data_IF_300311580778
#
_entry.id   IF_300311580778
#
_cell.length_a   1.000
_cell.length_b   1.000
_cell.length_c   1.000
_cell.angle_alpha   90.00
_cell.angle_beta   90.00
_cell.angle_gamma   90.00
#
_symmetry.space_group_name_H-M   'P 1'
#
loop_
_entity.id
_entity.type
_entity.pdbx_description
1 polymer ?
#
# COMPACT_ATOMS: atom_id res chain seq x y z
N UNK A 1 -0.37 9.53 10.45
CA UNK A 1 0.71 10.11 10.14
C UNK A 1 1.55 9.11 8.86
N UNK A 2 1.52 9.82 8.03
CA UNK A 2 2.46 8.73 6.64
C UNK A 2 4.21 9.41 6.93
N UNK A 3 4.84 8.67 5.89
CA UNK A 3 6.48 8.95 5.47
C UNK A 3 6.32 7.73 4.42
N UNK A 4 6.46 8.87 2.77
CA UNK A 4 6.35 8.15 1.82
C UNK A 4 5.97 9.28 0.95
N UNK A 5 5.80 8.48 -1.05
CA UNK A 5 5.96 8.87 -1.76
C UNK A 5 5.05 10.06 -1.94
N UNK A 6 5.13 11.30 -2.79
CA UNK A 6 4.34 12.10 -3.60
C UNK A 6 4.89 11.88 -4.82
N UNK A 7 3.92 12.76 -5.83
CA UNK A 7 4.35 12.91 -7.33
C UNK A 7 3.78 13.96 -8.13
N UNK A 8 3.86 14.01 -8.82
CA UNK A 8 3.28 14.48 -10.07
C UNK A 8 2.55 13.87 -11.46
N UNK A 9 1.78 13.38 -11.50
CA UNK A 9 2.03 12.09 -12.47
C UNK A 9 0.55 12.77 -13.77
N UNK A 10 2.17 12.57 -14.97
CA UNK A 10 1.29 13.51 -16.16
C UNK A 10 0.65 12.51 -16.73
N UNK A 11 -0.47 12.45 -16.68
CA UNK A 11 -1.38 11.28 -17.58
C UNK A 11 -1.45 12.06 -19.08
N UNK A 12 -1.52 10.62 -19.57
CA UNK A 12 -1.69 10.57 -21.65
C UNK A 12 -2.63 9.72 -21.75
N UNK A 13 -3.72 9.60 -22.70
CA UNK A 13 -4.20 8.73 -22.91
C UNK A 13 -4.44 8.75 -24.42
N UNK A 14 -4.15 7.32 -24.68
CA UNK A 14 -3.52 6.87 -26.25
C UNK A 14 -4.47 5.84 -26.79
N UNK A 15 -5.08 6.57 -28.24
CA UNK A 15 -5.52 5.59 -28.89
C UNK A 15 -4.90 3.97 -29.18
N UNK A 16 -3.44 3.79 -29.18
CA UNK A 16 -2.98 2.13 -28.70
C UNK A 16 -1.31 2.63 -28.54
N UNK A 17 -0.99 2.26 -28.07
CA UNK A 17 0.94 2.38 -27.28
C UNK A 17 1.61 2.42 -29.36
N UNK A 18 2.16 3.68 -28.84
CA UNK A 18 3.46 3.86 -30.42
C UNK A 18 3.84 2.77 -30.37
N UNK A 19 5.01 2.20 -31.44
CA UNK A 19 5.67 2.20 -31.68
C UNK A 19 7.03 2.37 -31.41
N UNK A 20 8.04 2.02 -31.36
CA UNK A 20 9.77 3.17 -31.14
C UNK A 20 9.84 3.64 -32.52
N UNK A 21 10.22 5.21 -32.15
CA UNK A 21 10.07 6.38 -33.17
C UNK A 21 8.99 6.55 -34.15
N UNK A 22 7.66 6.18 -33.62
CA UNK A 22 6.58 6.85 -33.94
C UNK A 22 5.77 7.99 -32.97
N UNK A 23 5.33 8.96 -33.81
CA UNK A 23 5.32 10.17 -33.06
C UNK A 23 3.01 10.25 -33.25
N UNK A 24 2.89 10.25 -32.34
CA UNK A 24 1.10 9.74 -31.90
C UNK A 24 0.78 11.02 -31.42
N UNK A 25 -0.72 11.45 -31.33
CA UNK A 25 -1.75 12.26 -30.47
C UNK A 25 -2.46 11.45 -29.39
N UNK A 26 -2.26 12.26 -28.43
CA UNK A 26 -3.03 11.80 -27.59
C UNK A 26 -4.19 12.14 -27.98
N UNK A 27 -5.18 11.22 -27.05
CA UNK A 27 -6.76 11.42 -26.92
C UNK A 27 -7.58 12.18 -25.79
N UNK A 28 -6.48 12.45 -24.82
CA UNK A 28 -6.70 13.44 -23.99
C UNK A 28 -5.34 13.21 -22.66
N UNK A 29 -5.44 14.22 -21.75
CA UNK A 29 -4.32 14.53 -21.20
C UNK A 29 -4.29 15.26 -19.74
N UNK A 30 -3.83 14.76 -19.15
CA UNK A 30 -4.11 15.61 -17.14
C UNK A 30 -3.28 15.46 -16.44
N UNK A 31 -2.94 16.32 -15.95
CA UNK A 31 -2.35 16.18 -14.89
C UNK A 31 -2.65 16.06 -13.41
N UNK A 32 -1.77 15.50 -12.35
CA UNK A 32 -2.76 14.42 -10.93
C UNK A 32 -2.00 14.82 -9.86
N UNK A 33 -1.89 14.55 -9.04
CA UNK A 33 -1.32 13.92 -8.01
C UNK A 33 -1.20 12.83 -7.62
N UNK A 34 0.20 12.02 -7.28
CA UNK A 34 0.28 11.08 -7.34
C UNK A 34 1.45 10.37 -6.31
N UNK A 35 2.10 9.16 -6.15
CA UNK A 35 3.03 8.69 -4.86
C UNK A 35 1.87 7.90 -3.70
N UNK A 36 2.19 6.67 -3.96
CA UNK A 36 1.55 5.82 -2.83
C UNK A 36 1.27 6.73 -1.25
N UNK A 37 2.52 7.29 -0.53
CA UNK A 37 1.98 8.15 0.19
C UNK A 37 0.84 9.31 0.05
N UNK A 38 0.90 10.04 -0.90
CA UNK A 38 0.27 10.98 -1.10
C UNK A 38 -1.45 10.50 -1.36
N UNK A 39 -1.33 9.20 -2.68
CA UNK A 39 -2.82 8.77 -2.41
C UNK A 39 -3.57 8.06 -1.02
N UNK A 40 -3.17 7.51 -0.40
CA UNK A 40 -3.45 7.05 0.53
C UNK A 40 -4.16 8.22 1.88
N UNK A 41 -3.04 8.80 1.85
CA UNK A 41 -3.30 10.58 2.76
C UNK A 41 -5.11 11.03 2.33
N UNK A 42 -4.55 11.42 1.13
CA UNK A 42 -5.66 12.04 0.82
C UNK A 42 -7.06 10.89 0.99
N UNK A 43 -7.13 10.13 0.55
CA UNK A 43 -8.17 9.02 0.94
C UNK A 43 -8.51 9.03 2.03
N UNK A 44 -7.53 9.40 3.40
CA UNK A 44 -7.65 8.94 4.74
C UNK A 44 -8.08 10.21 5.31
N UNK A 45 -7.73 11.74 4.64
CA UNK A 45 -8.75 12.88 4.66
C UNK A 45 -9.64 12.55 4.18
N UNK A 46 -9.92 12.58 2.96
CA UNK A 46 -11.51 12.46 2.73
C UNK A 46 -12.74 11.50 3.18
N UNK A 47 -11.79 10.68 3.85
CA UNK A 47 -12.34 10.04 5.21
C UNK A 47 -12.94 10.24 6.31
N UNK A 48 -12.52 11.60 7.02
CA UNK A 48 -12.70 12.50 7.77
C UNK A 48 -11.95 12.59 9.03
N UNK A 49 -10.25 11.54 8.33
CA UNK A 49 -9.02 11.61 9.74
C UNK A 49 -8.69 12.97 8.82
N UNK A 50 -7.46 12.96 9.83
CA UNK A 50 -6.24 14.32 10.10
C UNK A 50 -5.15 13.88 9.58
N UNK A 51 -4.84 13.58 8.23
CA UNK A 51 -3.37 12.86 7.92
C UNK A 51 -2.31 14.69 8.30
N UNK A 52 -0.94 13.85 8.51
CA UNK A 52 0.18 14.47 8.45
C UNK A 52 1.13 13.58 7.27
N UNK A 53 2.01 14.24 6.85
CA UNK A 53 2.82 14.02 5.75
C UNK A 53 3.97 14.00 5.77
N UNK A 54 5.15 12.88 6.11
CA UNK A 54 7.07 13.59 5.96
C UNK A 54 7.35 13.01 4.57
N UNK A 55 7.55 13.81 3.50
CA UNK A 55 8.05 13.87 2.40
C UNK A 55 8.80 14.74 1.79
N UNK A 56 9.40 14.58 1.39
CA UNK A 56 9.98 15.32 0.27
C UNK A 56 9.62 15.70 -1.22
N UNK A 57 9.72 17.08 -1.35
CA UNK A 57 9.51 17.80 -2.91
C UNK A 57 10.92 18.78 -2.94
N UNK A 58 10.72 19.46 -4.09
CA UNK A 58 12.08 20.23 -4.41
C UNK A 58 10.75 21.81 -4.83
N UNK A 59 11.07 22.73 -4.51
CA UNK A 59 11.07 24.30 -4.86
C UNK A 59 10.43 24.41 -6.09
N UNK A 60 10.41 23.36 -7.38
CA UNK A 60 10.12 23.45 -8.54
C UNK A 60 8.79 23.74 -8.68
N UNK A 61 7.83 24.03 -10.07
CA UNK A 61 6.45 24.33 -10.32
C UNK A 61 5.46 23.00 -10.09
N UNK A 62 6.42 21.33 -10.13
CA UNK A 62 5.67 20.15 -9.31
C UNK A 62 5.58 20.14 -8.22
N UNK A 63 6.92 20.73 -6.94
CA UNK A 63 6.44 20.96 -5.67
C UNK A 63 5.71 21.43 -5.28
N UNK A 64 5.08 22.44 -6.18
CA UNK A 64 4.15 23.52 -5.48
C UNK A 64 2.98 22.99 -5.79
N UNK A 65 2.67 22.43 -7.00
CA UNK A 65 1.42 21.70 -7.57
C UNK A 65 1.27 20.59 -6.42
N UNK A 66 1.97 19.71 -6.13
CA UNK A 66 1.72 18.82 -4.87
C UNK A 66 1.27 19.58 -3.91
N UNK A 67 1.99 20.33 -3.04
CA UNK A 67 1.94 21.03 -1.89
C UNK A 67 0.81 21.80 -1.63
N UNK A 68 -0.42 22.44 -3.10
CA UNK A 68 -1.22 22.77 -2.93
C UNK A 68 -2.68 22.08 -3.46
N UNK A 69 -2.50 20.79 -3.81
CA UNK A 69 -3.47 19.60 -4.27
C UNK A 69 -3.42 18.73 -2.54
N UNK A 70 -2.35 18.21 -1.96
CA UNK A 70 -2.67 17.81 -0.58
C UNK A 70 -3.05 19.12 0.43
N UNK A 71 -2.54 20.28 0.82
CA UNK A 71 -3.73 21.00 1.37
C UNK A 71 -5.10 20.97 0.68
N UNK A 72 -5.53 21.04 -0.08
CA UNK A 72 -6.80 21.13 -0.58
C UNK A 72 -7.59 19.91 -0.25
N UNK A 73 -6.98 18.80 -0.24
CA UNK A 73 -7.69 17.49 0.07
C UNK A 73 -7.56 17.73 1.92
N UNK A 74 -6.73 18.72 2.54
CA UNK A 74 -6.91 18.32 3.81
C UNK A 74 -5.70 17.55 4.46
N UNK A 75 -4.84 17.26 3.90
CA UNK A 75 -3.52 17.18 4.63
C UNK A 75 -2.88 17.90 5.04
N UNK A 76 -2.05 17.65 6.34
CA UNK A 76 -1.16 18.63 6.98
C UNK A 76 0.58 18.14 6.17
N UNK A 77 0.96 19.30 5.62
CA UNK A 77 1.85 19.29 5.14
C UNK A 77 3.09 19.92 5.37
N UNK A 78 2.81 20.31 6.88
CA UNK A 78 3.71 21.07 7.59
C UNK A 78 5.29 20.39 7.78
N UNK A 79 4.74 18.89 7.60
CA UNK A 79 6.53 18.29 7.89
C UNK A 79 7.19 17.97 6.50
N UNK A 80 6.49 18.35 5.07
CA UNK A 80 7.49 17.97 3.95
C UNK A 80 8.60 18.97 4.12
N UNK A 81 9.68 18.18 3.59
CA UNK A 81 10.78 19.27 3.19
C UNK A 81 10.49 19.64 2.05
N UNK A 82 11.10 20.90 1.36
CA UNK A 82 11.44 21.67 0.17
C UNK A 82 12.66 21.78 0.24
N UNK A 83 13.24 21.01 -0.57
CA UNK A 83 15.01 21.21 -0.90
C UNK A 83 15.07 22.44 -2.07
N UNK A 84 15.91 23.27 -1.93
CA UNK A 84 16.15 24.48 -2.97
C UNK A 84 17.14 23.75 -3.87
N UNK A 85 16.59 24.00 -4.98
CA UNK A 85 16.36 23.55 -6.06
C UNK A 85 16.47 21.89 -6.46
N UNK A 86 16.85 21.46 -7.59
CA UNK A 86 16.88 20.21 -7.84
C UNK A 86 15.24 20.02 -8.55
N UNK A 87 14.73 18.65 -8.11
CA UNK A 87 13.33 18.38 -8.79
C UNK A 87 12.25 17.42 -7.97
N UNK A 88 11.03 17.93 -8.01
CA UNK A 88 10.24 17.12 -7.44
C UNK A 88 10.19 16.05 -8.18
N UNK A 89 9.41 14.93 -7.51
CA UNK A 89 9.14 12.82 -8.55
C UNK A 89 7.60 13.66 -8.90
N UNK A 90 7.66 12.99 -10.14
CA UNK A 90 6.79 13.01 -11.33
C UNK A 90 6.74 11.54 -12.07
N UNK A 91 6.09 11.44 -12.49
CA UNK A 91 5.59 9.65 -13.43
C UNK A 91 4.91 10.05 -14.93
N UNK A 92 5.63 10.29 -15.75
CA UNK A 92 4.51 9.80 -17.46
C UNK A 92 3.82 8.59 -17.22
N UNK A 93 2.46 9.28 -17.48
CA UNK A 93 2.10 7.62 -17.32
C UNK A 93 1.16 7.84 -18.43
N UNK A 94 1.03 6.64 -19.48
CA UNK A 94 0.60 6.88 -20.75
C UNK A 94 -0.44 5.38 -20.64
N UNK A 95 -1.63 5.52 -20.76
CA UNK A 95 -2.68 4.77 -20.70
C UNK A 95 -3.40 4.31 -22.18
N UNK A 96 -3.06 3.32 -22.49
CA UNK A 96 -3.83 2.27 -23.84
C UNK A 96 -5.26 1.86 -23.95
N UNK A 97 -6.16 2.73 -24.58
CA UNK A 97 -7.28 2.58 -24.30
C UNK A 97 -7.71 1.49 -25.12
N UNK A 98 -6.95 0.96 -26.06
CA UNK A 98 -7.10 -0.26 -27.16
C UNK A 98 -7.26 -1.76 -25.64
N UNK A 99 -5.71 -1.74 -25.20
CA UNK A 99 -5.94 -2.47 -24.54
C UNK A 99 -5.63 -2.57 -22.31
N UNK A 100 -6.54 -1.52 -22.51
CA UNK A 100 -7.22 -0.75 -20.65
C UNK A 100 -5.51 -1.25 -19.87
N UNK A 101 -4.88 -0.98 -20.61
CA UNK A 101 -3.05 -1.18 -19.74
C UNK A 101 -2.43 0.20 -19.56
N UNK A 102 -1.42 0.38 -18.46
CA UNK A 102 -1.06 1.42 -18.51
C UNK A 102 0.51 1.31 -19.03
N UNK A 103 1.40 2.42 -19.01
CA UNK A 103 2.84 2.17 -19.09
C UNK A 103 3.25 3.57 -18.23
N UNK A 104 4.47 3.21 -17.14
CA UNK A 104 4.53 4.35 -16.46
C UNK A 104 6.17 4.83 -16.59
N UNK A 105 6.41 5.78 -16.68
CA UNK A 105 7.80 6.14 -16.57
C UNK A 105 8.17 7.02 -15.71
N UNK A 106 8.55 6.64 -14.82
CA UNK A 106 9.05 7.24 -12.82
C UNK A 106 10.62 8.57 -13.00
N UNK A 107 10.36 9.71 -12.77
CA UNK A 107 11.73 10.20 -12.49
C UNK A 107 11.47 10.78 -10.87
N UNK A 108 12.60 10.05 -10.16
CA UNK A 108 12.42 10.50 -8.76
C UNK A 108 13.07 11.65 -8.89
N UNK A 109 12.43 12.28 -7.23
CA UNK A 109 12.88 13.57 -6.82
C UNK A 109 14.49 13.60 -6.64
N UNK A 110 15.11 14.42 -6.90
CA UNK A 110 16.16 15.09 -6.56
C UNK A 110 16.48 16.27 -5.68
N UNK A 111 17.70 16.55 -4.91
CA UNK A 111 17.79 15.56 -4.45
C UNK A 111 17.15 14.68 -3.74
N UNK A 112 17.50 13.31 -2.97
CA UNK A 112 16.78 12.49 -2.49
C UNK A 112 16.57 13.12 -0.54
N UNK A 113 15.81 12.09 0.03
CA UNK A 113 15.52 12.93 1.42
C UNK A 113 16.37 12.17 1.99
N UNK A 114 17.07 12.70 2.67
CA UNK A 114 18.47 12.09 3.78
C UNK A 114 17.65 12.15 5.23
N UNK A 115 17.70 11.38 5.89
CA UNK A 115 17.02 11.17 7.52
C UNK A 115 17.63 12.68 8.54
N UNK A 116 18.73 13.02 8.46
CA UNK A 116 19.27 14.11 8.85
C UNK A 116 18.41 15.41 8.56
N UNK A 117 18.00 15.20 7.33
CA UNK A 117 16.89 16.86 7.39
C UNK A 117 15.80 16.71 8.31
N UNK A 118 15.34 15.60 9.11
CA UNK A 118 14.47 15.42 10.15
C UNK A 118 15.04 15.29 11.08
N UNK A 119 15.21 16.73 11.46
CA UNK A 119 15.51 17.28 13.22
C UNK A 119 14.68 16.52 14.09
N UNK A 120 15.35 16.22 15.20
CA UNK A 120 14.68 15.59 16.64
C UNK A 120 13.48 16.23 17.17
N UNK A 121 13.09 17.75 16.53
CA UNK A 121 12.39 18.77 17.11
C UNK A 121 10.87 18.54 15.82
N UNK A 122 11.37 18.58 14.62
CA UNK A 122 10.35 18.30 13.37
C UNK A 122 9.96 16.23 13.40
N UNK A 123 10.55 15.77 13.93
CA UNK A 123 10.49 14.10 14.19
C UNK A 123 9.14 14.11 15.33
N UNK A 124 9.47 14.83 16.16
CA UNK A 124 8.66 14.97 17.44
C UNK A 124 7.52 15.48 17.42
N UNK A 125 7.33 16.49 16.76
CA UNK A 125 6.47 17.23 16.61
C UNK A 125 5.60 16.34 15.66
N UNK A 126 6.05 15.83 14.25
CA UNK A 126 5.44 15.12 13.33
C UNK A 126 4.40 14.16 13.91
N UNK A 127 5.21 13.23 15.14
CA UNK A 127 4.24 12.68 15.80
C UNK A 127 3.47 12.67 17.02
N UNK A 128 3.14 13.59 17.12
CA UNK A 128 2.69 14.21 18.49
C UNK A 128 0.88 13.90 17.74
N UNK A 129 0.46 13.94 18.68
CA UNK A 129 -1.00 12.97 18.33
C UNK A 129 -1.24 12.26 17.59
N UNK A 130 -0.13 11.24 17.22
CA UNK A 130 -0.11 10.09 15.99
C UNK A 130 -0.64 8.91 16.51
N UNK A 131 -1.89 8.50 16.29
CA UNK A 131 -2.14 6.97 16.35
C UNK A 131 -2.08 5.99 15.55
N UNK A 132 -1.58 6.10 14.42
CA UNK A 132 -1.08 4.95 13.24
C UNK A 132 -0.41 5.79 12.51
N UNK A 133 1.10 5.02 11.57
CA UNK A 133 1.84 5.48 11.07
C UNK A 133 1.56 4.70 9.64
N UNK A 134 1.48 5.38 8.75
CA UNK A 134 1.54 4.42 7.20
C UNK A 134 2.71 4.86 6.58
N UNK A 135 3.63 3.52 5.95
CA UNK A 135 4.72 3.87 5.01
C UNK A 135 4.89 3.15 3.81
N UNK A 136 5.15 3.31 2.63
CA UNK A 136 5.08 2.67 1.34
C UNK A 136 5.71 2.24 1.22
N UNK A 137 7.34 2.18 1.87
CA UNK A 137 8.28 1.87 1.14
C UNK A 137 9.42 2.42 0.36
N UNK A 138 8.61 3.74 0.16
CA UNK A 138 10.06 4.90 -1.04
C UNK A 138 10.85 5.53 -0.44
N UNK A 139 11.22 5.77 1.23
CA UNK A 139 11.58 6.31 2.12
C UNK A 139 12.27 6.19 2.76
N UNK A 140 12.88 4.46 2.47
CA UNK A 140 13.97 3.43 3.32
C UNK A 140 14.35 4.19 4.82
N UNK A 141 15.68 5.01 4.37
CA UNK A 141 16.03 5.13 5.65
C UNK A 141 15.56 6.49 6.44
N UNK A 142 14.53 7.29 5.81
CA UNK A 142 13.48 8.31 6.89
C UNK A 142 12.71 7.26 7.34
N UNK A 143 11.98 6.11 6.93
CA UNK A 143 11.05 5.46 7.07
C UNK A 143 11.43 4.65 8.65
N UNK A 144 12.81 4.37 8.49
CA UNK A 144 13.62 3.30 9.43
C UNK A 144 13.37 4.81 10.82
N UNK A 145 14.15 5.66 10.92
CA UNK A 145 14.49 6.71 11.81
C UNK A 145 12.76 6.62 12.11
N UNK A 146 12.02 7.52 11.64
CA UNK A 146 10.59 7.21 12.15
C UNK A 146 9.83 6.04 12.65
N UNK A 147 9.90 5.03 11.94
CA UNK A 147 9.64 3.71 12.54
C UNK A 147 10.52 3.46 14.10
N UNK A 148 11.93 3.75 14.29
CA UNK A 148 12.14 3.59 15.31
C UNK A 148 11.12 4.24 16.51
N UNK A 149 11.35 5.59 16.05
CA UNK A 149 11.00 6.90 16.94
C UNK A 149 9.36 6.30 17.43
N UNK A 150 8.60 6.03 16.34
CA UNK A 150 7.34 5.60 16.43
C UNK A 150 7.31 3.96 17.91
N UNK A 151 7.91 3.10 17.49
CA UNK A 151 7.61 1.90 17.98
C UNK A 151 8.47 2.03 19.80
N UNK A 152 9.25 3.34 20.25
CA UNK A 152 9.74 3.74 21.11
C UNK A 152 7.79 4.08 21.80
N UNK A 153 7.43 5.00 21.38
CA UNK A 153 6.24 5.62 21.65
C UNK A 153 5.04 4.57 21.44
N UNK A 154 5.16 3.19 21.29
CA UNK A 154 4.30 2.74 21.30
C UNK A 154 3.29 2.63 20.14
N UNK A 155 3.55 3.60 18.89
CA UNK A 155 2.45 4.04 17.94
C UNK A 155 2.18 2.98 16.84
N UNK A 156 1.37 2.31 16.53
CA UNK A 156 0.90 0.90 15.67
C UNK A 156 1.36 1.90 14.31
N UNK A 157 2.27 0.94 13.27
CA UNK A 157 2.65 0.90 11.93
C UNK A 157 1.87 -0.03 11.04
N UNK A 158 1.19 0.78 10.07
CA UNK A 158 0.78 -0.03 8.77
C UNK A 158 2.14 0.15 7.92
N UNK A 159 2.22 -0.73 6.88
CA UNK A 159 3.53 -0.95 5.84
C UNK A 159 2.70 -1.26 4.65
N UNK A 160 2.62 -0.42 4.12
CA UNK A 160 2.20 -0.66 2.07
C UNK A 160 3.83 -1.56 1.38
N UNK A 161 3.42 -3.07 1.51
CA UNK A 161 4.65 -3.26 0.77
C UNK A 161 4.10 -4.36 -0.92
N UNK A 162 4.50 -3.08 -1.82
CA UNK A 162 4.00 -3.24 -3.34
C UNK A 162 5.07 -4.79 -3.71
N UNK A 163 6.30 -4.34 -3.43
CA UNK A 163 7.46 -5.16 -4.10
C UNK A 163 8.53 -4.86 -3.27
N UNK A 164 10.08 -6.01 -3.00
CA UNK A 164 10.76 -6.07 -2.54
C UNK A 164 11.56 -4.76 -3.06
N UNK A 165 12.48 -4.19 -2.14
CA UNK A 165 13.04 -2.25 -2.03
C UNK A 165 14.84 -2.99 -1.12
N UNK A 166 15.32 -1.94 -1.42
CA UNK A 166 16.70 -1.25 -0.44
C UNK A 166 15.86 -1.39 0.83
N UNK A 167 15.99 -1.56 1.98
CA UNK A 167 15.78 -0.87 3.05
C UNK A 167 14.45 -1.46 3.88
N UNK A 168 13.77 -2.52 2.88
CA UNK A 168 12.42 -2.77 2.57
C UNK A 168 12.18 -3.71 4.26
N UNK A 169 13.27 -4.81 4.48
CA UNK A 169 13.18 -5.42 4.88
C UNK A 169 13.83 -5.25 6.77
N UNK A 170 14.29 -3.68 6.78
CA UNK A 170 14.38 -3.05 8.30
C UNK A 170 13.02 -2.50 8.94
N UNK A 171 12.54 -1.86 8.06
CA UNK A 171 11.35 -1.50 8.13
C UNK A 171 10.28 -2.39 8.71
N UNK A 172 9.95 -3.43 8.04
CA UNK A 172 8.85 -4.59 8.01
C UNK A 172 9.55 -5.24 9.58
N UNK A 173 10.10 -4.43 10.15
CA UNK A 173 10.73 -5.62 11.64
C UNK A 173 10.43 -4.49 12.50
N UNK A 174 9.74 -3.26 12.09
CA UNK A 174 8.90 -2.50 12.77
C UNK A 174 7.06 -2.45 13.00
N UNK A 175 7.02 -3.21 11.86
CA UNK A 175 5.04 -2.97 11.14
C UNK A 175 4.42 -3.88 12.18
N UNK A 176 3.41 -3.09 12.41
CA UNK A 176 2.35 -3.70 13.11
C UNK A 176 1.02 -4.90 12.27
N UNK A 177 1.12 -4.24 11.30
CA UNK A 177 -0.26 -4.22 10.41
C UNK A 177 0.68 -4.48 8.40
N UNK A 178 0.57 -5.29 8.04
CA UNK A 178 1.26 -5.17 6.74
C UNK A 178 0.27 -5.56 5.51
N UNK A 179 0.17 -4.63 4.67
CA UNK A 179 -0.66 -4.70 3.37
C UNK A 179 0.16 -4.69 2.62
N UNK A 180 -0.17 -6.09 1.40
CA UNK A 180 0.87 -6.33 0.57
C UNK A 180 0.27 -6.35 -0.71
N UNK A 181 0.82 -6.06 -2.32
CA UNK A 181 0.57 -6.36 -3.03
C UNK A 181 0.32 -7.96 -3.72
N UNK A 182 -0.16 -8.75 -4.76
CA UNK A 182 -0.30 -9.75 -4.70
C UNK A 182 0.76 -10.78 -4.93
N UNK A 183 1.69 -10.02 -5.51
CA UNK A 183 3.34 -10.64 -6.08
C UNK A 183 4.11 -10.85 -4.31
N UNK A 184 3.70 -9.86 -3.79
CA UNK A 184 5.24 -9.40 -2.93
C UNK A 184 5.31 -10.49 -1.90
N UNK A 185 4.11 -11.44 -1.34
CA UNK A 185 4.43 -12.05 -0.14
C UNK A 185 5.37 -13.86 -0.51
N UNK A 186 5.31 -13.83 -1.65
CA UNK A 186 5.34 -15.39 -2.39
C UNK A 186 7.11 -14.40 -2.55
N UNK A 187 6.81 -13.83 -3.73
CA UNK A 187 8.38 -13.00 -3.44
C UNK A 187 9.51 -12.82 -2.44
N UNK A 188 8.76 -12.25 -1.35
CA UNK A 188 9.66 -11.88 -0.10
C UNK A 188 10.01 -12.75 0.52
N UNK A 189 8.85 -14.41 0.63
CA UNK A 189 9.22 -15.78 1.59
C UNK A 189 10.01 -16.63 0.55
N UNK A 190 9.80 -17.02 -0.74
CA UNK A 190 9.67 -18.11 -1.56
C UNK A 190 8.55 -18.61 -1.38
N UNK A 191 8.10 -19.12 -0.75
CA UNK A 191 6.86 -20.11 -0.51
C UNK A 191 6.12 -20.50 -1.79
N UNK A 192 5.34 -21.16 -2.00
CA UNK A 192 4.95 -21.77 -3.08
C UNK A 192 3.85 -21.83 -3.23
N UNK A 193 3.09 -21.14 -2.05
CA UNK A 193 1.62 -20.09 -2.22
C UNK A 193 1.35 -19.03 -1.48
N UNK A 194 0.71 -18.09 -1.74
CA UNK A 194 -0.08 -16.92 -1.03
C UNK A 194 -0.44 -17.26 0.46
N UNK A 195 -1.13 -18.20 0.90
CA UNK A 195 -1.64 -18.83 2.57
C UNK A 195 -0.33 -19.12 3.23
N UNK A 196 0.32 -19.92 2.16
CA UNK A 196 1.63 -20.51 3.37
C UNK A 196 2.98 -19.22 3.33
N UNK A 197 3.08 -18.16 2.22
CA UNK A 197 3.61 -17.60 2.36
C UNK A 197 3.29 -15.81 3.64
N UNK A 198 1.95 -16.06 3.77
CA UNK A 198 1.13 -15.41 5.17
C UNK A 198 2.00 -15.81 6.72
N UNK A 199 1.93 -17.08 6.33
CA UNK A 199 1.98 -17.89 7.85
C UNK A 199 3.84 -17.69 7.47
N UNK A 200 4.76 -17.85 7.30
CA UNK A 200 6.04 -17.53 6.52
C UNK A 200 6.37 -16.21 7.19
N UNK A 201 5.70 -15.52 7.46
CA UNK A 201 5.75 -13.61 7.29
C UNK A 201 5.40 -13.50 8.70
N UNK A 202 4.29 -13.97 8.85
CA UNK A 202 4.08 -13.92 10.22
C UNK A 202 4.96 -15.12 11.46
N UNK A 203 5.43 -16.22 11.17
CA UNK A 203 6.26 -16.51 11.65
C UNK A 203 7.72 -15.57 11.98
N UNK A 204 8.56 -14.94 10.64
CA UNK A 204 9.60 -14.32 10.59
C UNK A 204 9.59 -12.68 11.19
N UNK A 205 8.45 -12.15 11.31
CA UNK A 205 7.90 -11.44 12.02
C UNK A 205 7.01 -10.89 13.31
N UNK A 206 7.53 -11.53 13.99
CA UNK A 206 6.80 -11.61 15.45
C UNK A 206 5.55 -10.58 16.11
N UNK A 207 6.08 -8.79 15.56
CA UNK A 207 5.25 -7.99 15.85
C UNK A 207 3.93 -7.60 15.20
N UNK A 208 3.97 -8.49 13.84
CA UNK A 208 2.97 -8.44 12.77
C UNK A 208 1.50 -8.88 13.74
N UNK A 209 0.20 -8.24 13.68
CA UNK A 209 -1.02 -8.85 14.18
C UNK A 209 -2.05 -9.31 13.01
N UNK A 210 -1.67 -8.88 11.83
CA UNK A 210 -2.40 -9.50 10.87
C UNK A 210 -1.58 -9.06 9.54
N UNK A 211 -1.53 -9.57 8.42
CA UNK A 211 -0.90 -9.71 7.13
C UNK A 211 -2.42 -9.43 6.03
N UNK A 212 -1.93 -8.43 5.13
CA UNK A 212 -3.57 -8.75 4.65
C UNK A 212 -2.92 -8.77 2.95
N UNK A 213 -2.99 -9.55 2.16
CA UNK A 213 -2.63 -9.25 0.44
C UNK A 213 -4.48 -8.82 -0.69
N UNK A 214 -3.63 -7.79 -1.42
CA UNK A 214 -4.30 -7.82 -2.21
C UNK A 214 -4.84 -8.44 -3.24
N UNK A 215 -5.53 -8.92 -3.86
CA UNK A 215 -5.74 -9.55 -4.83
C UNK A 215 -7.08 -9.31 -6.23
N UNK A 216 -7.30 -7.86 -6.21
CA UNK A 216 -7.76 -6.85 -7.34
C UNK A 216 -8.89 -7.10 -7.13
N UNK A 217 -9.63 -8.22 -8.46
CA UNK A 217 -10.69 -8.29 -8.92
C UNK A 217 -11.11 -9.61 -7.86
N UNK A 218 -10.41 -10.42 -7.37
CA UNK A 218 -10.62 -11.19 -6.18
C UNK A 218 -10.59 -11.17 -4.91
N UNK A 219 -10.50 -9.81 -4.61
CA UNK A 219 -10.76 -9.32 -3.31
C UNK A 219 -9.51 -9.59 -2.43
N UNK A 220 -9.37 -10.06 -1.65
CA UNK A 220 -8.32 -9.93 -0.63
C UNK A 220 -8.34 -11.19 0.54
N UNK A 221 -7.17 -11.42 0.70
CA UNK A 221 -7.00 -12.55 1.81
C UNK A 221 -6.12 -12.53 3.08
N UNK A 222 -6.49 -12.25 4.18
CA UNK A 222 -5.76 -11.71 5.31
C UNK A 222 -5.91 -12.86 6.25
N UNK A 223 -4.28 -13.30 7.11
CA UNK A 223 -4.06 -13.76 7.70
C UNK A 223 -3.84 -12.68 9.38
N UNK A 224 -4.67 -13.13 10.49
CA UNK A 224 -4.72 -12.76 11.47
C UNK A 224 -3.75 -13.58 12.82
N UNK A 225 -3.06 -12.93 13.44
CA UNK A 225 -2.47 -13.92 15.02
C UNK A 225 -3.36 -13.44 15.90
N UNK A 226 -3.78 -14.70 16.72
CA UNK A 226 -4.34 -14.97 17.53
C UNK A 226 -3.54 -14.52 18.90
N UNK A 227 -3.85 -14.91 20.24
CA UNK A 227 -3.34 -14.73 21.41
C UNK A 227 -3.23 -16.22 22.03
N UNK A 228 -2.26 -16.90 22.06
CA UNK A 228 -2.36 -18.44 21.81
C UNK A 228 -2.64 -18.71 23.24
N UNK A 229 -3.71 -18.39 23.75
CA UNK A 229 -4.49 -18.90 25.49
C UNK A 229 -4.96 -20.19 25.38
N UNK A 230 -5.22 -20.76 24.12
CA UNK A 230 -6.29 -21.80 23.61
C UNK A 230 -5.49 -23.36 23.13
N UNK A 231 -5.72 -24.28 23.61
CA UNK A 231 -5.09 -25.63 22.62
C UNK A 231 -6.03 -25.67 21.23
N UNK A 232 -5.57 -25.02 20.00
CA UNK A 232 -6.18 -25.26 18.30
C UNK A 232 -6.00 -26.61 17.91
N UNK A 233 -6.68 -26.55 17.19
CA UNK A 233 -6.65 -28.02 16.64
C UNK A 233 -5.30 -27.11 14.88
N UNK A 234 -5.06 -28.15 14.38
CA UNK A 234 -3.85 -27.60 13.74
C UNK A 234 -4.52 -28.05 12.72
N UNK A 235 -4.12 -26.98 11.34
CA UNK A 235 -4.56 -27.01 9.98
C UNK A 235 -4.16 -26.52 8.83
N UNK A 236 -3.79 -27.25 7.62
CA UNK A 236 -2.96 -26.53 7.07
C UNK A 236 -3.74 -25.20 6.40
N UNK A 237 -2.86 -24.68 6.25
CA UNK A 237 -3.47 -23.08 5.75
C UNK A 237 -3.90 -23.03 4.07
N UNK A 238 -3.28 -23.96 3.14
CA UNK A 238 -4.00 -24.13 1.96
C UNK A 238 -5.17 -24.53 1.95
N UNK A 239 -5.90 -26.38 2.57
CA UNK A 239 -6.88 -26.78 2.76
C UNK A 239 -7.91 -25.64 3.27
N UNK A 240 -7.60 -25.20 4.16
CA UNK A 240 -8.26 -24.00 5.08
C UNK A 240 -9.08 -23.13 3.80
N UNK A 241 -8.16 -22.61 2.72
CA UNK A 241 -8.40 -21.28 2.13
C UNK A 241 -9.38 -21.80 1.07
N UNK A 242 -9.04 -23.31 0.69
CA UNK A 242 -10.55 -24.08 -0.36
C UNK A 242 -11.23 -24.46 0.43
N UNK A 243 -11.76 -24.55 1.85
CA UNK A 243 -13.13 -24.55 2.80
C UNK A 243 -13.41 -23.42 2.69
N UNK A 244 -12.73 -22.18 2.88
CA UNK A 244 -13.18 -20.77 2.87
C UNK A 244 -14.09 -20.23 1.52
N UNK A 245 -13.49 -20.83 0.54
CA UNK A 245 -13.63 -20.28 -0.62
C UNK A 245 -15.18 -21.05 -1.36
N UNK A 246 -14.81 -22.23 -1.00
CA UNK A 246 -16.65 -23.04 -1.03
C UNK A 246 -17.70 -22.30 -0.39
N UNK A 247 -17.42 -21.69 0.94
CA UNK A 247 -18.42 -21.01 1.83
C UNK A 247 -18.65 -19.55 1.04
N UNK A 248 -18.15 -19.04 0.44
CA UNK A 248 -18.25 -18.03 -0.37
C UNK A 248 -19.08 -17.94 -2.02
N UNK A 249 -18.62 -18.90 -2.44
CA UNK A 249 -19.62 -19.13 -3.44
C UNK A 249 -20.57 -19.14 -3.38
N UNK A 250 -21.69 -19.88 -1.96
CA UNK A 250 -22.94 -20.07 -1.84
C UNK A 250 -23.96 -18.36 -2.34
N UNK A 251 -22.56 -17.21 -1.34
CA UNK A 251 -23.15 -15.75 -1.52
C UNK A 251 -23.17 -15.01 -3.01
N UNK A 252 -24.38 -15.06 -4.05
CA UNK A 252 -24.64 -14.22 -4.96
C UNK A 252 -25.04 -12.47 -4.56
N UNK A 253 -23.54 -12.45 -3.65
CA UNK A 253 -24.15 -11.18 -3.15
C UNK A 253 -23.14 -9.98 -3.97
N UNK A 254 -24.15 -8.86 -4.84
CA UNK A 254 -23.66 -7.68 -5.28
C UNK A 254 -22.61 -7.14 -4.20
N UNK A 255 -22.99 -6.98 -2.78
CA UNK A 255 -22.18 -6.44 -1.94
C UNK A 255 -20.96 -7.06 -1.57
N UNK A 256 -19.82 -6.70 -1.14
CA UNK A 256 -18.37 -6.79 -0.87
C UNK A 256 -18.95 -7.68 0.56
N UNK A 257 -18.32 -9.31 0.88
CA UNK A 257 -18.85 -9.88 2.11
C UNK A 257 -17.30 -10.42 2.81
N UNK A 258 -17.55 -10.62 4.00
CA UNK A 258 -16.01 -11.63 4.24
C UNK A 258 -16.63 -13.20 5.20
N UNK A 259 -15.77 -13.75 4.76
CA UNK A 259 -15.56 -15.03 5.23
C UNK A 259 -14.54 -15.43 5.99
N UNK A 260 -14.31 -16.06 7.92
CA UNK A 260 -13.58 -15.99 8.41
C UNK A 260 -13.65 -17.58 8.76
N UNK A 261 -12.24 -17.97 8.92
CA UNK A 261 -12.33 -19.18 9.46
C UNK A 261 -12.70 -19.25 11.83
N UNK A 262 -12.39 -19.95 11.72
CA UNK A 262 -12.37 -20.36 13.72
C UNK A 262 -10.89 -19.64 13.92
N UNK A 263 -10.36 -19.41 15.10
CA UNK A 263 -9.24 -19.54 15.23
C UNK A 263 -8.82 -21.20 15.21
N UNK A 264 -7.75 -20.87 14.54
CA UNK A 264 -6.88 -22.59 14.37
C UNK A 264 -5.36 -22.44 14.43
N UNK A 265 -4.37 -23.20 14.84
CA UNK A 265 -3.13 -23.51 14.36
C UNK A 265 -2.56 -23.63 13.19
N UNK A 266 -2.23 -22.47 12.34
CA UNK A 266 -1.97 -22.99 10.91
C UNK A 266 -0.49 -22.89 10.67
N UNK A 267 -0.64 -24.59 9.69
CA UNK A 267 0.74 -25.05 9.43
C UNK A 267 0.80 -24.48 7.84
N UNK A 268 1.62 -24.39 7.26
CA UNK A 268 2.16 -24.31 6.04
C UNK A 268 3.45 -25.32 5.38
N UNK A 269 2.84 -25.88 3.91
CA UNK A 269 3.62 -26.66 3.50
C UNK A 269 5.36 -26.06 3.14
N UNK A 270 6.63 -26.71 4.01
CA UNK A 270 7.80 -26.51 3.85
C UNK A 270 8.17 -25.51 4.37
N UNK A 271 7.08 -24.69 5.82
CA UNK A 271 7.55 -24.15 6.39
C UNK A 271 7.52 -24.66 7.81
N UNK A 272 8.79 -24.71 9.18
CA UNK A 272 8.66 -24.83 9.68
C UNK A 272 7.92 -24.18 10.98
N UNK A 273 7.43 -24.93 12.06
CA UNK A 273 6.28 -24.32 12.46
C UNK A 273 5.01 -23.65 12.38
N UNK A 274 4.41 -22.89 13.42
CA UNK A 274 3.19 -22.89 13.14
C UNK A 274 2.35 -21.48 13.56
N UNK A 275 1.46 -20.64 13.37
CA UNK A 275 0.56 -19.77 13.80
C UNK A 275 -0.39 -19.74 13.83
N UNK A 276 -0.74 -19.53 15.74
CA UNK A 276 -1.99 -19.30 15.81
C UNK A 276 -2.95 -18.07 15.46
N UNK A 277 -3.89 -18.57 14.63
CA UNK A 277 -4.68 -17.18 13.89
C UNK A 277 -6.08 -17.73 13.03
N UNK A 278 -6.42 -16.68 12.66
CA UNK A 278 -7.69 -17.08 11.71
C UNK A 278 -7.55 -16.39 10.37
N UNK A 279 -7.68 -17.11 9.38
CA UNK A 279 -8.03 -16.80 7.83
C UNK A 279 -9.00 -16.73 7.40
N UNK A 280 -8.72 -14.57 6.90
CA UNK A 280 -10.17 -14.21 6.23
C UNK A 280 -10.04 -13.80 4.96
N UNK A 281 -10.90 -14.25 4.33
CA UNK A 281 -11.15 -14.18 3.04
C UNK A 281 -12.19 -13.10 2.65
N UNK A 282 -12.03 -11.99 1.89
CA UNK A 282 -12.65 -10.69 0.92
C UNK A 282 -13.29 -10.58 0.18
N UNK A 283 -13.82 -10.56 -0.34
CA UNK A 283 -14.40 -10.44 -1.95
C UNK A 283 -14.42 -8.67 -2.20
N UNK A 284 -14.03 -8.81 -3.45
CA UNK A 284 -13.90 -7.40 -4.06
C UNK A 284 -15.49 -7.08 -4.30
N UNK A 285 -16.35 -5.86 -4.56
CA UNK A 285 -17.05 -5.48 -5.06
C UNK A 285 -17.48 -5.67 -6.84
N UNK A 286 -18.41 -6.19 -7.03
CA UNK A 286 -18.61 -6.84 -8.39
C UNK A 286 -18.87 -5.18 -8.95
N UNK A 287 -18.62 -4.32 -9.52
CA UNK A 287 -19.23 -2.92 -10.20
C UNK A 287 -19.13 -3.24 -11.62
N UNK A 288 -20.74 -2.70 -12.29
CA UNK A 288 -20.87 -3.46 -13.53
C UNK A 288 -20.13 -2.33 -13.94
N UNK A 289 -19.68 -2.55 -15.28
CA UNK A 289 -18.81 -1.83 -16.26
C UNK A 289 -19.08 -0.52 -16.50
N UNK A 290 -20.81 -0.48 -16.91
CA UNK A 290 -21.45 1.37 -16.76
C UNK A 290 -21.42 1.82 -16.03
N UNK A 291 -21.12 1.63 -14.67
CA UNK A 291 -20.83 2.12 -13.43
C UNK A 291 -19.47 2.71 -12.75
N UNK A 292 -18.51 1.78 -13.36
CA UNK A 292 -17.07 2.14 -13.36
C UNK A 292 -16.71 3.87 -13.91
N UNK A 293 -16.72 4.78 -12.48
CA UNK A 293 -16.26 6.17 -13.32
C UNK A 293 -14.41 6.33 -13.02
N UNK A 294 -14.22 5.98 -14.35
CA UNK A 294 -12.80 6.97 -14.47
C UNK A 294 -12.44 8.63 -14.05
N UNK A 295 -12.28 8.79 -12.84
CA UNK A 295 -11.82 9.67 -12.28
C UNK A 295 -10.92 10.40 -12.57
N UNK A 296 -9.91 9.91 -12.91
CA UNK A 296 -8.62 10.45 -13.20
C UNK A 296 -7.93 10.09 -14.61
N UNK A 297 -8.41 9.27 -15.09
CA UNK A 297 -8.23 9.26 -16.59
C UNK A 297 -6.80 8.09 -16.45
N UNK A 298 -6.60 7.52 -15.42
CA UNK A 298 -5.20 6.91 -15.13
C UNK A 298 -5.13 5.64 -15.78
N UNK A 299 -6.91 5.15 -15.73
CA UNK A 299 -7.40 3.78 -16.17
C UNK A 299 -7.36 3.14 -14.76
N UNK A 300 -6.98 3.34 -12.98
CA UNK A 300 -7.21 2.74 -11.97
C UNK A 300 -8.87 2.58 -11.55
N UNK A 301 -9.37 1.65 -11.43
CA UNK A 301 -10.10 1.11 -10.44
C UNK A 301 -9.60 0.96 -9.28
N UNK A 302 -10.13 1.74 -8.26
CA UNK A 302 -10.32 1.48 -6.93
C UNK A 302 -11.11 0.85 -6.57
N UNK A 303 -10.76 -0.50 -6.12
CA UNK A 303 -11.29 -2.26 -6.00
C UNK A 303 -11.76 -1.99 -4.28
N UNK A 304 -12.31 -1.67 -3.41
CA UNK A 304 -12.17 -1.75 -2.26
C UNK A 304 -12.78 -3.40 -1.69
N UNK A 305 -12.35 -3.92 -0.98
CA UNK A 305 -12.68 -4.84 -0.27
C UNK A 305 -12.85 -4.23 1.58
N UNK A 306 -14.27 -5.01 2.22
CA UNK A 306 -14.53 -5.01 2.88
C UNK A 306 -14.02 -6.09 4.47
N UNK A 307 -12.91 -6.01 5.34
CA UNK A 307 -12.21 -7.22 6.06
C UNK A 307 -12.88 -6.61 7.36
#
# INVERSE_FOLDING_TARGET
LGCGAVSVDFVSVVASYPKPDDKIRSTYAKILGGGNAGNTLTCASRLGLKPKLISKVADDPQGKGILEELKADGVDTAHIIVSDGGNSPFTYVIVDDQTKTRTCIHTPGSPPMKPDELTDHNLSAALDGVSLIHFDGRLPDTAILVAREASRRGIPIVLDAEKKREGLDDLLKYSTYLVCSKKFPQEWTGAGSIPSALVDILMKLPNIKFVTVTLGEDGCLMLERSAGDVELEERDVDELLESLKLKQDDDFATLPSTVASKEVKLRAKGIIGCVDGRLVLGSAEKIPAAEVVDTTGAGDAFIGAVL
#
